data_IF_148149355186
#
_entry.id   IF_148149355186
#
_cell.length_a   1.000
_cell.length_b   1.000
_cell.length_c   1.000
_cell.angle_alpha   90.00
_cell.angle_beta   90.00
_cell.angle_gamma   90.00
#
_symmetry.space_group_name_H-M   'P 1'
#
loop_
_entity.id
_entity.type
_entity.pdbx_description
1 polymer ?
#
# COMPACT_ATOMS: atom_id res chain seq x y z
N UNK A 1 10.79 -18.30 -9.00
CA UNK A 1 12.16 -16.47 -8.71
C UNK A 1 11.02 -15.40 -9.91
N UNK A 2 10.36 -15.56 -10.75
CA UNK A 2 10.12 -14.77 -11.87
C UNK A 2 8.81 -14.03 -11.14
N UNK A 3 7.82 -14.36 -10.55
CA UNK A 3 6.72 -13.64 -10.21
C UNK A 3 7.38 -12.87 -8.91
N UNK A 4 8.04 -13.27 -8.01
CA UNK A 4 8.96 -12.28 -6.74
C UNK A 4 9.71 -11.29 -7.34
N UNK A 5 10.44 -11.35 -8.37
CA UNK A 5 11.24 -10.45 -9.06
C UNK A 5 10.03 -9.25 -9.46
N UNK A 6 9.27 -9.64 -9.99
CA UNK A 6 8.01 -8.64 -10.84
C UNK A 6 7.31 -7.85 -9.52
N UNK A 7 7.21 -8.74 -8.52
CA UNK A 7 6.43 -7.98 -7.36
C UNK A 7 6.92 -7.02 -6.83
N UNK A 8 8.62 -7.48 -6.71
CA UNK A 8 9.67 -6.67 -5.87
C UNK A 8 9.56 -5.32 -6.49
N UNK A 9 9.71 -4.94 -7.96
CA UNK A 9 9.95 -4.08 -8.58
C UNK A 9 8.71 -3.56 -8.42
N UNK A 10 7.54 -3.74 -8.80
CA UNK A 10 6.08 -2.93 -8.59
C UNK A 10 5.98 -2.62 -7.44
N UNK A 11 6.49 -3.24 -6.34
CA UNK A 11 6.08 -2.81 -5.25
C UNK A 11 7.21 -1.60 -4.54
N UNK A 12 9.01 -1.83 -5.25
CA UNK A 12 9.70 -0.33 -5.26
C UNK A 12 9.29 0.55 -6.07
N UNK A 13 8.54 0.65 -7.29
CA UNK A 13 8.14 1.87 -8.28
C UNK A 13 7.21 2.29 -6.93
N UNK A 14 6.02 1.71 -6.62
CA UNK A 14 4.82 2.06 -5.74
C UNK A 14 5.49 2.94 -4.28
N UNK A 15 6.11 2.18 -3.72
CA UNK A 15 6.72 2.48 -2.57
C UNK A 15 7.89 3.90 -2.42
N UNK A 16 8.46 3.99 -3.47
CA UNK A 16 9.21 5.10 -3.96
C UNK A 16 8.68 6.01 -4.07
N UNK A 17 7.11 6.07 -5.20
CA UNK A 17 6.44 7.08 -5.51
C UNK A 17 5.87 7.90 -4.10
N UNK A 18 5.45 6.83 -3.41
CA UNK A 18 4.79 6.99 -1.18
C UNK A 18 5.97 8.02 -0.97
N UNK A 19 7.16 7.76 -0.91
CA UNK A 19 8.46 7.56 -0.08
C UNK A 19 8.26 9.42 -0.96
N UNK A 20 8.27 9.87 -1.88
CA UNK A 20 8.11 11.32 -2.25
C UNK A 20 6.88 12.10 -2.51
N UNK A 21 5.78 11.42 -2.21
CA UNK A 21 4.89 12.19 -1.35
C UNK A 21 4.14 12.49 -0.75
N UNK A 22 4.90 11.81 0.62
CA UNK A 22 4.62 11.92 2.03
C UNK A 22 5.52 13.51 2.05
N UNK A 23 6.51 14.22 1.99
CA UNK A 23 6.96 15.30 1.79
C UNK A 23 6.15 16.22 1.72
N UNK A 24 5.90 15.96 0.24
CA UNK A 24 5.35 17.06 -0.45
C UNK A 24 3.68 16.84 -0.13
N UNK A 25 2.92 16.43 0.66
CA UNK A 25 1.69 16.74 1.27
C UNK A 25 1.91 17.29 2.39
N UNK A 26 0.85 17.29 2.86
CA UNK A 26 0.61 18.32 4.39
C UNK A 26 -0.79 18.08 5.16
N UNK A 27 -1.56 16.69 4.65
CA UNK A 27 -2.62 16.38 4.85
C UNK A 27 -2.96 15.90 6.65
N UNK A 28 -3.24 16.88 7.41
CA UNK A 28 -4.09 16.27 8.80
C UNK A 28 -4.36 14.54 8.79
N UNK A 29 -3.88 13.94 9.70
CA UNK A 29 -4.23 12.13 9.78
C UNK A 29 -6.28 12.27 9.91
N UNK A 30 -7.01 11.91 9.68
CA UNK A 30 -8.17 11.20 9.34
C UNK A 30 -8.54 10.66 11.09
N UNK A 31 -7.54 10.03 11.76
CA UNK A 31 -7.55 10.46 13.13
C UNK A 31 -7.30 11.44 13.82
N UNK A 32 -8.45 12.50 14.74
CA UNK A 32 -8.29 13.66 15.82
C UNK A 32 -7.12 13.45 16.76
N UNK A 33 -7.74 12.10 17.14
CA UNK A 33 -6.74 11.06 18.75
C UNK A 33 -5.58 10.74 18.58
N UNK A 34 -5.11 10.62 17.09
CA UNK A 34 -3.61 10.40 16.84
C UNK A 34 -2.64 10.80 17.64
N UNK A 35 -1.81 10.59 18.07
CA UNK A 35 -0.44 11.28 19.28
C UNK A 35 0.82 10.22 18.20
N UNK A 36 1.77 10.86 17.58
CA UNK A 36 2.88 10.36 17.28
C UNK A 36 3.93 9.47 18.49
N UNK A 37 4.45 8.33 18.02
CA UNK A 37 5.08 7.62 19.00
C UNK A 37 6.60 7.81 17.82
N UNK A 38 7.10 8.53 17.81
CA UNK A 38 8.58 8.59 17.40
C UNK A 38 9.94 8.76 18.50
N UNK A 39 10.97 8.11 18.44
CA UNK A 39 12.19 8.40 18.69
C UNK A 39 12.78 9.57 17.84
N UNK A 40 13.64 10.82 17.97
CA UNK A 40 13.68 11.46 17.47
C UNK A 40 14.96 11.89 17.52
N UNK A 41 15.53 10.76 18.48
CA UNK A 41 17.27 10.86 19.02
C UNK A 41 17.49 9.81 17.84
N UNK A 42 17.09 8.93 17.46
CA UNK A 42 16.95 8.00 16.19
C UNK A 42 16.28 7.92 15.05
N UNK A 43 16.26 8.94 14.53
CA UNK A 43 14.57 8.74 13.42
C UNK A 43 14.75 7.49 12.09
N UNK A 44 16.21 7.17 12.05
CA UNK A 44 16.23 5.94 11.13
C UNK A 44 15.54 4.77 11.71
N UNK A 45 15.57 4.81 12.96
CA UNK A 45 15.01 3.40 13.87
C UNK A 45 13.29 3.70 13.59
N UNK A 46 13.05 4.95 14.18
CA UNK A 46 11.92 5.23 14.42
C UNK A 46 11.06 4.77 13.32
N UNK A 47 11.58 5.28 11.67
CA UNK A 47 11.86 5.01 10.44
C UNK A 47 11.09 2.90 10.00
N UNK A 48 12.01 2.79 10.45
CA UNK A 48 12.30 0.82 10.47
C UNK A 48 11.50 0.44 11.08
N UNK A 49 10.56 1.38 12.33
CA UNK A 49 9.53 0.31 13.23
C UNK A 49 8.53 0.64 12.18
N UNK A 50 8.44 1.88 11.75
CA UNK A 50 6.84 2.41 11.10
C UNK A 50 5.88 0.92 10.55
N UNK A 51 6.45 -0.09 10.17
CA UNK A 51 5.58 -1.10 8.97
C UNK A 51 5.26 -2.17 10.04
N UNK A 52 5.61 -1.98 11.18
CA UNK A 52 5.82 -3.17 12.17
C UNK A 52 4.23 -2.44 13.19
N UNK A 53 4.04 -1.20 13.07
CA UNK A 53 3.30 -0.36 14.27
C UNK A 53 4.10 -0.77 15.47
N UNK A 54 5.41 -0.57 15.55
CA UNK A 54 5.87 -0.20 16.33
C UNK A 54 6.32 1.22 16.74
N UNK A 55 6.30 2.16 15.61
CA UNK A 55 6.04 3.55 15.44
C UNK A 55 4.84 3.84 14.43
N UNK A 56 4.66 5.08 15.02
CA UNK A 56 3.62 6.12 13.89
C UNK A 56 3.83 7.26 13.94
N UNK A 57 3.78 7.58 12.87
CA UNK A 57 3.51 9.38 12.01
C UNK A 57 1.79 9.52 12.13
N UNK A 58 1.37 10.53 12.86
CA UNK A 58 0.49 11.44 12.65
C UNK A 58 0.19 12.22 11.59
N UNK A 59 1.12 12.49 10.84
CA UNK A 59 1.09 13.38 9.83
C UNK A 59 1.61 12.74 8.77
N UNK A 60 1.01 12.88 7.38
CA UNK A 60 0.69 12.97 6.14
C UNK A 60 0.77 10.77 5.51
N UNK A 61 -0.84 10.80 6.04
CA UNK A 61 -0.97 9.69 5.40
C UNK A 61 -1.34 9.73 3.95
N UNK A 62 -1.33 10.29 2.91
CA UNK A 62 -1.50 10.49 1.39
C UNK A 62 -0.52 9.08 0.84
N UNK A 63 -0.80 8.46 -0.24
CA UNK A 63 -0.80 7.57 -1.01
C UNK A 63 0.20 5.67 -0.10
N UNK A 64 -1.80 5.31 0.29
CA UNK A 64 -1.58 4.45 1.53
C UNK A 64 -0.85 3.36 0.92
N UNK A 65 -0.14 3.00 1.88
CA UNK A 65 1.28 1.49 1.66
C UNK A 65 0.74 0.60 1.84
N UNK A 66 -0.52 0.28 2.41
CA UNK A 66 -1.47 -0.91 2.72
C UNK A 66 -2.04 -1.55 1.40
N UNK A 67 -2.55 -0.22 0.95
CA UNK A 67 -3.32 -0.41 -0.65
C UNK A 67 -2.39 -0.80 -1.31
N UNK A 68 -1.17 -0.41 -1.80
CA UNK A 68 -0.33 -0.91 -2.49
C UNK A 68 0.22 -2.60 -2.41
N UNK A 69 0.20 -2.71 -1.19
CA UNK A 69 0.50 -4.14 -0.98
C UNK A 69 -0.71 -4.79 -1.32
N UNK A 70 -1.88 -4.66 -0.84
CA UNK A 70 -2.78 -5.47 -0.90
C UNK A 70 -3.18 -5.16 -2.32
N UNK A 71 -3.09 -4.60 -3.16
CA UNK A 71 -3.51 -4.49 -4.57
C UNK A 71 -2.73 -5.03 -5.49
N UNK A 72 -0.80 -4.75 -5.33
CA UNK A 72 -0.36 -5.96 -5.74
C UNK A 72 -0.46 -7.55 -5.37
N UNK A 73 -0.50 -7.85 -3.71
CA UNK A 73 -1.12 -9.14 -3.48
C UNK A 73 -1.91 -9.71 -4.21
N UNK A 74 -3.24 -9.12 -4.40
CA UNK A 74 -4.40 -9.63 -5.51
C UNK A 74 -4.30 -9.72 -7.06
N UNK A 75 -3.48 -8.62 -7.32
CA UNK A 75 -3.02 -9.08 -8.82
C UNK A 75 -2.20 -9.95 -8.87
N UNK A 76 -1.11 -9.78 -8.27
CA UNK A 76 -0.08 -11.68 -8.53
C UNK A 76 -1.55 -12.95 -8.00
N UNK A 77 -2.08 -12.90 -7.57
CA UNK A 77 -3.09 -13.85 -7.08
C UNK A 77 -3.77 -14.26 -8.32
N UNK A 78 -4.59 -13.24 -8.84
CA UNK A 78 -5.19 -13.01 -10.13
C UNK A 78 -4.46 -13.76 -11.28
N UNK A 79 -3.57 -13.13 -11.37
CA UNK A 79 -2.64 -13.48 -13.11
C UNK A 79 -1.95 -14.59 -12.88
N UNK A 80 -1.65 -15.13 -11.76
CA UNK A 80 -0.33 -16.25 -11.74
C UNK A 80 -1.24 -17.75 -11.21
N UNK A 81 -2.60 -17.36 -10.60
CA UNK A 81 -3.86 -18.67 -9.88
C UNK A 81 -4.36 -19.46 -11.43
N UNK A 82 -4.29 -20.32 -11.53
CA UNK A 82 -5.38 -21.31 -12.39
C UNK A 82 -6.43 -21.13 -12.04
N UNK A 83 -6.63 -21.68 -10.70
CA UNK A 83 -8.43 -21.90 -10.23
C UNK A 83 -8.86 -20.83 -10.01
N UNK A 84 -10.28 -20.45 -11.03
CA UNK A 84 -11.52 -19.18 -10.34
C UNK A 84 -11.97 -19.45 -9.59
N UNK A 85 -11.84 -20.12 -8.26
CA UNK A 85 -12.06 -20.22 -7.21
C UNK A 85 -11.42 -19.67 -6.31
N UNK A 86 -9.38 -19.89 -6.30
CA UNK A 86 -8.70 -19.37 -5.68
C UNK A 86 -8.63 -17.69 -6.04
N UNK A 87 -8.75 -17.54 -7.50
CA UNK A 87 -9.12 -15.92 -8.03
C UNK A 87 -9.79 -15.58 -7.53
N UNK A 88 -11.42 -15.76 -7.20
CA UNK A 88 -12.06 -14.67 -6.84
C UNK A 88 -12.09 -14.94 -5.09
N UNK A 89 -11.20 -15.68 -4.56
CA UNK A 89 -11.11 -16.25 -3.02
C UNK A 89 -10.09 -14.47 -2.70
N UNK A 90 -9.24 -14.78 -3.61
CA UNK A 90 -8.53 -13.87 -3.56
C UNK A 90 -8.90 -12.02 -3.62
N UNK A 91 -9.29 -12.08 -4.72
CA UNK A 91 -9.93 -10.85 -4.84
C UNK A 91 -11.61 -10.46 -3.80
N UNK A 92 -11.74 -11.50 -3.43
CA UNK A 92 -12.93 -11.27 -2.44
C UNK A 92 -12.12 -10.60 -1.05
N UNK A 93 -10.77 -11.13 -0.51
CA UNK A 93 -9.88 -11.11 0.43
C UNK A 93 -9.15 -9.45 0.05
N UNK A 94 -8.76 -9.17 -0.67
CA UNK A 94 -8.46 -7.85 -1.22
C UNK A 94 -9.75 -6.84 -1.14
N UNK A 95 -10.44 -6.92 -1.61
CA UNK A 95 -11.77 -6.03 -1.29
C UNK A 95 -11.79 -5.72 0.00
N UNK A 96 -11.60 -6.87 0.96
CA UNK A 96 -12.51 -7.34 1.94
C UNK A 96 -11.04 -6.36 2.83
N UNK A 97 -10.08 -6.71 2.54
CA UNK A 97 -8.85 -5.92 3.42
C UNK A 97 -9.29 -4.29 3.21
N UNK A 98 -9.05 -3.90 2.06
CA UNK A 98 -9.23 -2.55 1.43
C UNK A 98 -10.41 -1.51 1.86
N UNK A 99 -11.54 -2.41 2.06
CA UNK A 99 -12.64 -2.22 2.78
C UNK A 99 -12.42 -1.93 4.49
N UNK A 100 -12.00 -2.78 4.90
CA UNK A 100 -11.18 -2.78 6.55
C UNK A 100 -10.46 -1.37 6.55
N UNK A 101 -9.68 -1.73 5.56
CA UNK A 101 -8.70 0.29 6.09
C UNK A 101 -9.36 1.56 5.84
N UNK A 102 -10.36 1.70 4.89
CA UNK A 102 -11.42 2.90 4.74
C UNK A 102 -11.95 2.63 6.09
N UNK A 103 -12.97 1.58 6.53
CA UNK A 103 -13.44 1.76 7.77
C UNK A 103 -13.17 1.64 8.96
N UNK A 104 -11.78 1.81 9.11
CA UNK A 104 -11.08 1.80 10.14
C UNK A 104 -10.65 3.36 10.56
N UNK A 105 -10.77 4.10 9.55
CA UNK A 105 -10.30 5.36 9.38
C UNK A 105 -8.80 5.47 9.07
N UNK A 106 -8.18 4.41 8.99
CA UNK A 106 -6.74 4.61 9.30
C UNK A 106 -5.94 5.66 7.87
N UNK A 107 -7.12 5.69 7.12
CA UNK A 107 -6.41 6.47 5.73
C UNK A 107 -7.45 7.40 5.12
N UNK A 108 -7.18 8.37 4.46
CA UNK A 108 -9.02 8.56 3.82
C UNK A 108 -8.70 8.00 2.77
N UNK A 109 -10.39 7.96 2.54
CA UNK A 109 -10.83 6.58 1.03
C UNK A 109 -9.85 7.24 0.36
N UNK A 110 -9.72 8.67 -0.44
CA UNK A 110 -9.22 8.64 -1.99
C UNK A 110 -7.22 8.41 -2.04
N UNK A 111 -6.78 8.18 -0.50
CA UNK A 111 -5.31 7.74 -0.48
C UNK A 111 -5.42 6.20 -0.75
N UNK A 112 -6.42 5.32 -0.30
CA UNK A 112 -6.82 4.06 -0.67
C UNK A 112 -6.68 3.80 -1.97
N UNK A 113 -7.65 4.50 -2.43
CA UNK A 113 -8.11 4.63 -4.14
C UNK A 113 -7.30 4.95 -5.05
N UNK A 114 -6.26 5.74 -4.57
CA UNK A 114 -5.13 6.48 -5.31
C UNK A 114 -3.95 5.00 -5.59
N UNK A 115 -3.89 4.53 -4.21
CA UNK A 115 -3.00 3.95 -4.10
C UNK A 115 -3.61 2.65 -5.13
N UNK A 116 -4.49 2.06 -4.76
CA UNK A 116 -5.10 1.40 -5.52
C UNK A 116 -4.92 1.63 -7.36
N UNK A 117 -5.47 2.85 -7.72
CA UNK A 117 -5.05 3.20 -9.25
C UNK A 117 -3.72 2.82 -9.76
N UNK A 118 -3.10 3.64 -8.56
CA UNK A 118 -1.38 3.56 -9.51
C UNK A 118 -1.12 2.08 -9.30
N UNK A 119 -1.04 1.67 -8.62
CA UNK A 119 -0.59 -0.02 -8.41
C UNK A 119 -1.66 -0.31 -10.06
N UNK A 120 -2.91 -0.75 -10.01
CA UNK A 120 -2.68 -1.42 -11.12
C UNK A 120 -2.68 -0.68 -12.10
N UNK A 121 -2.22 0.25 -13.01
CA UNK A 121 -2.14 0.67 -13.69
C UNK A 121 -0.77 0.28 -14.17
N UNK A 122 0.43 0.22 -12.83
CA UNK A 122 1.45 0.02 -12.82
C UNK A 122 1.34 -1.17 -13.65
N UNK A 123 1.14 -2.60 -12.84
CA UNK A 123 0.72 -4.03 -12.87
C UNK A 123 -0.05 -4.34 -14.60
N UNK A 124 -0.54 -3.23 -15.15
CA UNK A 124 -1.19 -3.41 -16.06
C UNK A 124 -0.24 -3.34 -17.24
N UNK A 125 0.17 -1.95 -17.24
CA UNK A 125 1.48 -1.17 -18.16
C UNK A 125 2.57 -2.05 -18.11
N UNK A 126 3.57 -2.87 -16.83
CA UNK A 126 3.81 -3.88 -17.31
C UNK A 126 4.43 -5.07 -17.68
N UNK A 127 2.63 -5.50 -17.40
CA UNK A 127 2.48 -6.69 -18.44
C UNK A 127 2.10 -6.42 -19.69
N UNK A 128 1.83 -5.22 -20.07
CA UNK A 128 1.50 -5.03 -21.26
C UNK A 128 3.09 -4.64 -22.30
N UNK A 129 3.96 -4.20 -21.00
CA UNK A 129 5.26 -3.88 -22.26
C UNK A 129 6.09 -5.12 -22.34
N UNK A 130 5.65 -6.02 -21.44
CA UNK A 130 6.63 -7.27 -21.06
C UNK A 130 5.86 -8.24 -22.36
N UNK A 131 4.64 -8.68 -23.33
CA UNK A 131 4.17 -9.26 -24.03
C UNK A 131 5.11 -9.07 -25.09
#
# INVERSE_FOLDING_TARGET
TIVLKRTLLLGAIGYTGRALSVPMTQLPNPDASCKAILDWDHPLISILLVPFGLAHTCADVFYSGHSISVTLATMVWWDYTSSIASRLFGLFWGLFTLLVIMSTHFHYTLDVMYGVAVTFIAWRLYHYAMK
#
